data_IF_497914549104
#
_entry.id   IF_497914549104
#
_cell.length_a   1.000
_cell.length_b   1.000
_cell.length_c   1.000
_cell.angle_alpha   90.00
_cell.angle_beta   90.00
_cell.angle_gamma   90.00
#
_symmetry.space_group_name_H-M   'P 1'
#
loop_
_entity.id
_entity.type
_entity.pdbx_description
1 polymer ?
#
# COMPACT_ATOMS: atom_id res chain seq x y z
N UNK A 1 -34.38 -41.18 -44.67
CA UNK A 1 -33.30 -41.46 -45.71
C UNK A 1 -32.47 -40.08 -45.14
N UNK A 2 -31.29 -40.55 -43.95
CA UNK A 2 -29.69 -40.27 -44.81
C UNK A 2 -29.56 -39.40 -45.96
N UNK A 3 -28.93 -38.38 -45.30
CA UNK A 3 -27.79 -38.12 -45.28
C UNK A 3 -26.74 -37.62 -45.86
N UNK A 4 -26.17 -36.66 -45.82
CA UNK A 4 -24.77 -36.44 -46.53
C UNK A 4 -24.12 -34.86 -46.22
N UNK A 5 -23.24 -34.81 -44.89
CA UNK A 5 -21.74 -34.49 -45.51
C UNK A 5 -21.52 -33.26 -45.57
N UNK A 6 -20.43 -32.68 -44.95
CA UNK A 6 -19.80 -32.11 -44.14
C UNK A 6 -18.72 -31.08 -45.46
N UNK A 7 -18.70 -29.79 -45.97
CA UNK A 7 -17.51 -29.32 -46.20
C UNK A 7 -17.55 -27.96 -45.28
N UNK A 8 -16.18 -27.84 -44.62
CA UNK A 8 -15.98 -26.71 -44.45
C UNK A 8 -14.46 -26.19 -45.48
N UNK A 9 -15.34 -25.05 -46.18
CA UNK A 9 -13.56 -24.20 -46.31
C UNK A 9 -13.64 -22.88 -46.08
N UNK A 10 -12.93 -22.12 -45.53
CA UNK A 10 -13.10 -20.61 -45.20
C UNK A 10 -12.73 -19.78 -46.36
N UNK A 11 -12.77 -18.78 -45.87
CA UNK A 11 -12.89 -17.70 -46.91
C UNK A 11 -13.86 -16.68 -47.40
N UNK A 12 -13.93 -15.30 -46.99
CA UNK A 12 -14.39 -14.49 -47.57
C UNK A 12 -15.69 -14.55 -48.45
N UNK A 13 -16.86 -13.15 -48.22
CA UNK A 13 -16.30 -11.90 -47.82
C UNK A 13 -17.67 -11.06 -48.03
N UNK A 14 -18.25 -10.03 -46.94
CA UNK A 14 -19.53 -9.36 -47.22
C UNK A 14 -21.00 -10.15 -47.06
N UNK A 15 -20.83 -9.62 -45.54
CA UNK A 15 -22.36 -9.36 -44.77
C UNK A 15 -22.30 -8.01 -43.96
N UNK A 16 -22.25 -6.70 -44.70
CA UNK A 16 -22.75 -5.98 -43.66
C UNK A 16 -23.66 -6.21 -42.35
N UNK A 17 -22.45 -6.36 -41.48
CA UNK A 17 -23.70 -5.92 -40.14
C UNK A 17 -23.27 -4.69 -39.46
N UNK A 18 -23.75 -3.64 -39.72
CA UNK A 18 -23.96 -2.86 -38.72
C UNK A 18 -23.76 -2.54 -37.19
N UNK A 19 -22.82 -3.41 -36.99
CA UNK A 19 -22.53 -3.39 -35.28
C UNK A 19 -22.20 -2.10 -34.78
N UNK A 20 -23.20 -1.63 -33.97
CA UNK A 20 -22.96 -0.22 -33.31
C UNK A 20 -22.07 -0.51 -32.22
N UNK A 21 -20.78 0.78 -32.35
CA UNK A 21 -19.81 0.76 -31.61
C UNK A 21 -20.48 1.27 -30.45
N UNK A 22 -21.45 0.79 -29.27
CA UNK A 22 -21.80 1.27 -28.20
C UNK A 22 -19.94 1.17 -27.34
N UNK A 23 -19.24 2.77 -26.72
CA UNK A 23 -18.28 2.73 -26.32
C UNK A 23 -19.22 2.12 -24.87
N UNK A 24 -18.73 0.54 -24.95
CA UNK A 24 -18.30 0.19 -23.35
C UNK A 24 -17.04 0.94 -22.56
N UNK A 25 -17.96 1.41 -21.41
CA UNK A 25 -16.61 1.89 -20.35
C UNK A 25 -15.74 1.10 -20.01
N UNK A 26 -14.73 1.13 -20.10
CA UNK A 26 -13.99 0.26 -19.75
C UNK A 26 -14.07 0.13 -17.92
N UNK A 27 -15.00 -0.97 -17.41
CA UNK A 27 -14.92 -1.17 -16.16
C UNK A 27 -13.85 -1.36 -15.85
N UNK A 28 -13.24 -0.76 -15.53
CA UNK A 28 -11.78 -0.74 -14.43
C UNK A 28 -12.32 -1.62 -13.42
N UNK A 29 -11.53 -2.95 -13.28
CA UNK A 29 -12.15 -4.02 -12.30
C UNK A 29 -10.47 -3.24 -11.18
N UNK A 30 -11.38 -2.40 -10.29
CA UNK A 30 -10.36 -1.93 -9.00
C UNK A 30 -10.59 -2.99 -8.36
N UNK A 31 -9.60 -4.33 -8.84
CA UNK A 31 -8.99 -5.49 -7.57
C UNK A 31 -9.28 -4.19 -6.22
N UNK A 32 -9.77 -4.28 -5.04
CA UNK A 32 -9.38 -3.78 -4.47
C UNK A 32 -8.18 -4.56 -3.20
N UNK A 33 -7.37 -4.31 -4.31
CA UNK A 33 -5.81 -4.43 -3.72
C UNK A 33 -5.20 -3.69 -1.96
N UNK A 34 -5.54 -4.05 -1.08
CA UNK A 34 -5.19 -4.10 0.01
C UNK A 34 -3.97 -3.56 0.25
N UNK A 35 -3.58 -1.96 0.28
CA UNK A 35 -1.91 -1.81 0.54
C UNK A 35 -1.43 -2.53 1.64
N UNK A 36 -0.11 -2.84 1.35
CA UNK A 36 0.38 -3.50 2.44
C UNK A 36 1.90 -2.95 3.61
N UNK A 37 1.82 -3.60 4.81
CA UNK A 37 3.08 -2.71 5.00
C UNK A 37 3.47 -3.62 5.96
N UNK A 38 4.87 -3.95 5.82
CA UNK A 38 5.50 -4.68 6.90
C UNK A 38 6.27 -4.06 8.05
N UNK A 39 6.22 -5.29 8.83
CA UNK A 39 6.63 -4.78 10.70
C UNK A 39 7.86 -6.34 10.21
N UNK A 40 9.06 -5.82 10.84
CA UNK A 40 10.18 -6.62 10.82
C UNK A 40 10.75 -7.24 12.47
N UNK A 41 9.90 -6.76 13.36
CA UNK A 41 9.94 -7.24 14.84
C UNK A 41 8.77 -7.09 15.48
N UNK A 42 8.07 -7.52 16.54
CA UNK A 42 7.00 -7.27 17.05
C UNK A 42 6.98 -6.18 18.44
N UNK A 43 8.04 -5.32 18.18
CA UNK A 43 8.21 -4.44 19.38
C UNK A 43 8.05 -2.98 18.52
N UNK A 44 8.27 -2.97 16.80
CA UNK A 44 7.98 -2.45 16.13
C UNK A 44 6.69 -1.25 16.45
N UNK A 45 6.39 -0.34 16.23
CA UNK A 45 5.74 0.96 16.45
C UNK A 45 5.14 1.55 15.49
N UNK A 46 6.25 1.03 14.36
CA UNK A 46 6.05 1.60 12.85
C UNK A 46 5.93 0.52 12.26
N UNK A 47 5.06 0.45 10.86
CA UNK A 47 5.79 -0.42 9.63
C UNK A 47 5.93 0.47 8.38
N UNK A 48 6.53 -0.23 7.33
CA UNK A 48 7.00 -0.25 6.28
C UNK A 48 6.35 -0.33 5.10
N UNK A 49 5.31 0.61 4.18
CA UNK A 49 4.83 0.62 3.02
C UNK A 49 5.47 -0.30 2.19
N UNK A 50 4.88 -0.82 1.76
CA UNK A 50 5.10 -2.15 0.56
C UNK A 50 4.13 -1.54 -1.08
N UNK A 51 3.26 -0.96 -1.05
CA UNK A 51 2.44 -0.42 -1.64
C UNK A 51 2.12 0.83 -1.26
N UNK A 52 1.86 1.76 -2.62
CA UNK A 52 1.64 3.41 -1.85
C UNK A 52 0.27 3.26 -1.38
N UNK A 53 -0.09 4.11 -0.67
CA UNK A 53 -1.03 4.47 0.03
C UNK A 53 -1.67 5.87 0.14
N UNK A 54 -3.28 5.60 -0.09
CA UNK A 54 -4.30 6.53 -0.26
C UNK A 54 -4.56 6.84 1.23
N UNK A 55 -5.39 8.09 1.69
CA UNK A 55 -6.05 8.63 2.91
C UNK A 55 -7.17 7.26 2.96
N UNK A 56 -7.56 6.99 4.02
CA UNK A 56 -8.53 5.96 4.27
C UNK A 56 -8.62 4.44 4.31
N UNK A 57 -7.29 4.44 2.82
CA UNK A 57 -6.45 2.49 2.93
C UNK A 57 -6.55 2.08 3.95
N UNK A 58 -7.08 0.81 4.09
CA UNK A 58 -6.79 -0.26 5.37
C UNK A 58 -5.68 -1.16 4.44
N UNK A 59 -4.63 -0.58 5.08
CA UNK A 59 -3.10 -0.97 5.03
C UNK A 59 -3.15 -2.52 5.75
N UNK A 60 -2.92 -3.53 4.85
CA UNK A 60 -2.59 -4.47 6.22
C UNK A 60 -1.48 -4.88 6.23
N UNK A 61 -1.49 -5.76 7.79
CA UNK A 61 0.12 -5.82 8.25
C UNK A 61 1.06 -7.01 7.95
N UNK A 62 2.14 -7.61 7.49
CA UNK A 62 2.54 -8.53 7.25
C UNK A 62 4.15 -8.66 7.92
N UNK A 63 4.76 -9.74 7.81
CA UNK A 63 5.68 -10.12 8.22
C UNK A 63 5.15 -10.36 10.17
N UNK A 64 6.15 -9.73 11.01
CA UNK A 64 5.61 -9.66 12.63
C UNK A 64 4.71 -9.34 12.74
N UNK A 65 3.81 -8.25 12.30
CA UNK A 65 2.92 -7.68 12.43
C UNK A 65 1.63 -8.84 11.69
N UNK A 66 0.50 -8.28 12.53
CA UNK A 66 -0.71 -8.63 12.84
C UNK A 66 -1.85 -7.60 12.77
N UNK A 67 -3.02 -7.98 12.00
CA UNK A 67 -3.88 -7.16 11.49
C UNK A 67 -4.12 -6.09 10.27
N UNK A 68 -4.69 -4.52 10.57
CA UNK A 68 -4.71 -3.50 9.56
C UNK A 68 -4.52 -2.47 10.18
N UNK A 69 -3.98 -1.27 9.47
CA UNK A 69 -4.07 0.06 9.81
C UNK A 69 -4.84 0.92 8.77
N UNK A 70 -5.38 1.84 9.38
CA UNK A 70 -6.02 2.43 8.60
C UNK A 70 -5.24 3.83 8.16
N UNK A 71 -5.22 3.85 6.97
CA UNK A 71 -4.24 5.44 6.58
C UNK A 71 -4.73 7.00 7.04
N UNK A 72 -4.65 7.79 7.27
CA UNK A 72 -5.09 9.29 7.50
C UNK A 72 -4.70 9.88 6.85
N UNK A 73 -3.58 9.57 6.04
CA UNK A 73 -3.29 10.78 4.81
C UNK A 73 -2.69 9.97 3.41
N UNK A 74 -2.43 9.94 2.84
CA UNK A 74 -1.54 9.61 1.18
C UNK A 74 -0.24 9.06 2.02
N UNK A 75 -0.05 8.00 1.88
CA UNK A 75 2.02 7.82 1.86
C UNK A 75 2.61 6.84 0.94
N UNK A 76 3.60 7.67 0.78
CA UNK A 76 4.44 6.68 -0.52
C UNK A 76 5.21 5.33 -0.21
N UNK A 77 5.10 4.44 -0.92
CA UNK A 77 6.21 3.23 -1.10
C UNK A 77 7.44 4.06 -0.06
N UNK A 78 7.70 2.60 0.66
CA UNK A 78 8.64 2.63 1.28
C UNK A 78 9.16 3.81 2.41
N UNK A 79 7.40 4.53 2.96
CA UNK A 79 7.58 5.15 4.06
C UNK A 79 7.19 4.28 5.10
N UNK A 80 7.18 5.24 6.21
CA UNK A 80 6.78 4.13 7.44
C UNK A 80 5.42 5.09 8.33
N UNK A 81 4.37 4.32 8.80
CA UNK A 81 3.29 4.78 9.12
C UNK A 81 3.04 4.05 10.78
N UNK A 82 2.76 4.57 11.49
CA UNK A 82 2.37 4.46 12.97
C UNK A 82 1.40 3.47 13.07
N UNK A 83 2.05 1.97 13.60
CA UNK A 83 0.79 1.03 13.90
C UNK A 83 -0.03 1.39 14.79
N UNK A 84 0.55 1.83 15.96
CA UNK A 84 -0.53 2.48 17.33
C UNK A 84 0.10 4.30 18.07
N UNK A 85 -1.05 4.47 18.70
CA UNK A 85 -0.62 5.68 19.10
C UNK A 85 1.02 6.20 19.38
N UNK A 86 1.38 6.90 19.39
CA UNK A 86 2.82 7.18 19.56
C UNK A 86 2.96 8.98 20.57
N UNK A 87 3.24 9.49 21.44
CA UNK A 87 3.16 10.33 22.00
C UNK A 87 4.59 11.17 21.82
N UNK A 88 4.29 12.29 21.80
CA UNK A 88 5.64 13.60 21.97
C UNK A 88 6.90 13.01 22.47
N UNK A 89 7.71 12.72 22.44
CA UNK A 89 8.91 12.09 23.23
C UNK A 89 9.11 10.53 23.02
N UNK A 90 8.37 9.80 22.59
CA UNK A 90 8.04 8.75 22.65
C UNK A 90 9.07 7.66 21.97
N UNK A 91 9.42 7.01 22.15
CA UNK A 91 10.45 6.27 21.00
C UNK A 91 10.20 5.54 19.87
N UNK A 92 10.49 5.85 18.67
CA UNK A 92 10.56 5.73 17.41
C UNK A 92 11.14 3.76 17.41
N UNK A 93 10.46 2.78 17.57
CA UNK A 93 10.83 1.43 17.22
C UNK A 93 10.81 0.56 15.88
N UNK A 94 12.08 0.44 15.35
CA UNK A 94 11.78 -0.30 13.87
C UNK A 94 13.47 -1.31 14.06
N UNK A 95 12.71 -2.69 13.20
CA UNK A 95 14.21 -3.66 13.66
C UNK A 95 14.53 -3.48 14.95
N UNK A 96 13.49 -3.51 15.85
CA UNK A 96 13.57 -4.09 17.52
C UNK A 96 14.33 -3.25 18.14
N UNK A 97 14.35 -1.77 17.69
CA UNK A 97 15.80 -1.36 17.87
C UNK A 97 14.89 0.67 18.68
N UNK A 98 15.39 1.59 18.77
CA UNK A 98 15.32 2.72 19.17
C UNK A 98 16.02 3.59 17.54
N UNK A 99 15.23 3.96 16.75
CA UNK A 99 15.84 4.49 14.96
C UNK A 99 15.42 6.37 15.72
N UNK A 100 14.53 6.59 16.41
CA UNK A 100 14.60 8.01 16.24
C UNK A 100 13.50 8.63 18.13
N UNK A 101 12.89 9.68 17.90
CA UNK A 101 12.25 10.02 18.92
C UNK A 101 11.05 10.97 18.35
N UNK A 102 9.66 10.78 18.72
CA UNK A 102 8.49 11.98 17.83
C UNK A 102 8.97 13.01 18.84
N UNK A 103 8.75 13.83 17.39
CA UNK A 103 9.09 15.30 18.14
C UNK A 103 7.04 15.95 18.08
N UNK A 104 6.39 15.05 18.00
CA UNK A 104 4.75 15.42 18.49
C UNK A 104 4.69 14.00 18.79
N UNK A 105 2.98 14.23 18.66
CA UNK A 105 1.93 13.15 19.02
C UNK A 105 1.87 12.82 17.47
N UNK A 106 1.81 11.48 17.34
CA UNK A 106 1.59 10.26 16.26
C UNK A 106 0.60 9.49 16.50
N UNK A 107 -0.77 9.64 15.66
CA UNK A 107 -1.70 8.85 15.76
C UNK A 107 -1.54 7.54 14.67
N UNK A 108 -1.84 6.70 15.06
CA UNK A 108 -2.18 5.29 14.18
C UNK A 108 -2.56 5.71 13.18
N UNK A 109 -1.67 5.21 11.96
CA UNK A 109 -2.06 5.48 10.42
C UNK A 109 -1.26 6.78 9.93
N UNK A 110 -0.78 7.76 11.07
CA UNK A 110 -0.11 8.73 10.44
C UNK A 110 0.92 8.36 9.74
N UNK A 111 1.52 9.07 9.06
CA UNK A 111 2.98 9.25 8.13
C UNK A 111 4.18 9.50 8.97
N UNK A 112 5.29 8.37 9.80
CA UNK A 112 6.54 8.60 10.38
C UNK A 112 7.36 9.61 9.31
N UNK A 113 7.96 10.15 9.51
CA UNK A 113 8.92 11.03 8.41
C UNK A 113 9.65 11.86 9.32
N UNK A 114 11.21 12.41 9.15
CA UNK A 114 11.59 13.38 9.59
C UNK A 114 10.97 15.11 9.89
N UNK A 115 10.15 14.76 9.19
CA UNK A 115 8.78 15.66 9.96
C UNK A 115 8.19 16.00 11.41
N UNK A 116 8.63 14.50 12.30
CA UNK A 116 7.63 14.28 13.19
C UNK A 116 8.37 13.16 13.77
N UNK A 117 9.45 12.93 13.34
CA UNK A 117 10.69 12.59 14.22
C UNK A 117 11.99 12.94 14.06
N UNK A 118 12.72 13.03 15.44
CA UNK A 118 13.96 13.19 15.38
C UNK A 118 14.78 12.00 15.05
N UNK A 119 15.83 12.21 14.21
CA UNK A 119 17.10 10.61 14.39
C UNK A 119 17.82 11.02 15.79
N UNK A 120 17.73 9.70 16.14
CA UNK A 120 19.08 9.72 17.51
C UNK A 120 20.21 9.56 16.87
N UNK A 121 20.21 8.67 15.92
CA UNK A 121 21.55 8.20 15.26
C UNK A 121 21.93 8.69 14.09
N UNK A 122 22.96 8.92 13.87
CA UNK A 122 23.47 9.08 12.35
C UNK A 122 23.73 10.55 12.02
N UNK A 123 23.67 11.45 13.38
CA UNK A 123 23.43 12.59 13.39
C UNK A 123 25.29 13.61 13.50
N UNK A 124 26.20 13.42 13.12
CA UNK A 124 27.84 13.97 13.40
C UNK A 124 27.42 15.22 13.95
N UNK A 125 26.79 15.47 13.41
CA UNK A 125 26.10 16.96 13.63
C UNK A 125 25.77 17.65 14.83
N UNK A 126 25.32 16.89 15.82
CA UNK A 126 25.12 16.81 17.33
C UNK A 126 26.05 15.76 18.44
N UNK A 127 26.44 17.13 19.04
CA UNK A 127 27.41 16.35 20.42
C UNK A 127 26.51 15.46 21.05
N UNK A 128 26.66 14.24 21.46
CA UNK A 128 26.22 13.30 21.87
C UNK A 128 25.83 13.95 23.84
N UNK A 129 24.57 14.32 23.97
CA UNK A 129 23.73 14.93 25.00
C UNK A 129 23.76 13.91 26.30
#
# INVERSE_FOLDING_TARGET
>A
MQGLYIRCHPYLYYLNCYIAVKRFEVNTWKETSMARAIILNPDDNVATLVDPGSEGDEVALSGEGKGSVRLVAPVDYGHKVATRDIGKGDPILKYGIVIGRATQSIRTGQHVHLHNVEALRGRGDKEAA
#
